data_IF_821840025663
#
_entry.id   IF_821840025663
#
_cell.length_a   1.000
_cell.length_b   1.000
_cell.length_c   1.000
_cell.angle_alpha   90.00
_cell.angle_beta   90.00
_cell.angle_gamma   90.00
#
_symmetry.space_group_name_H-M   'P 1'
#
loop_
_entity.id
_entity.type
_entity.pdbx_description
1 polymer ?
#
# COMPACT_ATOMS: atom_id res chain seq x y z
N UNK A 1 9.17 22.44 8.49
CA UNK A 1 7.93 21.56 7.91
C UNK A 1 6.77 21.14 8.10
N UNK A 2 5.97 21.02 7.31
CA UNK A 2 4.44 20.88 7.70
C UNK A 2 4.49 19.52 7.49
N UNK A 3 3.64 18.51 8.63
CA UNK A 3 3.47 17.07 8.06
C UNK A 3 2.44 17.26 6.85
N UNK A 4 2.99 15.90 5.78
CA UNK A 4 2.54 15.77 4.57
C UNK A 4 1.38 15.43 5.05
N UNK A 5 0.77 14.84 5.87
CA UNK A 5 -0.73 14.17 6.20
C UNK A 5 -1.30 15.01 7.04
N UNK A 6 -2.85 14.95 6.06
CA UNK A 6 -3.83 15.63 7.09
C UNK A 6 -4.71 14.69 7.61
N UNK A 7 -6.13 15.13 8.39
CA UNK A 7 -6.80 14.84 9.02
C UNK A 7 -7.82 14.08 7.65
N UNK A 8 -7.73 14.97 6.90
CA UNK A 8 -8.64 15.19 5.57
C UNK A 8 -8.21 14.13 4.58
N UNK A 9 -8.63 12.79 4.01
CA UNK A 9 -8.35 11.88 3.92
C UNK A 9 -8.93 11.85 1.79
N UNK A 10 -8.30 12.50 0.74
CA UNK A 10 -8.65 12.64 -0.69
C UNK A 10 -7.83 11.14 -1.52
N UNK A 11 -9.08 10.73 -1.83
CA UNK A 11 -9.05 9.84 -3.01
C UNK A 11 -9.75 9.70 -4.06
N UNK A 12 -9.00 9.91 -4.80
CA UNK A 12 -9.57 9.84 -6.84
C UNK A 12 -9.54 8.18 -7.33
N UNK A 13 -10.55 8.65 -8.16
CA UNK A 13 -10.56 7.40 -9.33
C UNK A 13 -9.63 6.74 -9.87
N UNK A 14 -8.81 8.09 -9.98
CA UNK A 14 -6.87 7.96 -11.10
C UNK A 14 -5.47 6.94 -9.76
N UNK A 15 -5.90 7.32 -8.63
CA UNK A 15 -5.01 7.36 -7.60
C UNK A 15 -3.64 8.02 -7.90
N UNK A 16 -3.96 9.31 -8.66
CA UNK A 16 -2.41 9.76 -8.96
C UNK A 16 -1.75 10.32 -7.76
N UNK A 17 -2.64 10.93 -6.97
CA UNK A 17 -2.03 11.23 -5.76
C UNK A 17 -1.44 10.06 -4.39
N UNK A 18 -1.55 8.56 -5.28
CA UNK A 18 -0.67 7.56 -4.19
C UNK A 18 -0.04 6.98 -5.21
N UNK A 19 1.28 6.30 -4.64
CA UNK A 19 1.91 7.49 -3.42
C UNK A 19 2.17 8.07 -3.63
N UNK A 20 2.28 9.13 -2.34
CA UNK A 20 2.75 11.15 -2.20
C UNK A 20 4.00 11.09 -2.53
N UNK A 21 4.38 12.06 -3.61
CA UNK A 21 5.76 12.29 -4.00
C UNK A 21 6.58 12.17 -3.13
N UNK A 22 6.55 12.34 -1.36
CA UNK A 22 7.99 11.75 -0.64
C UNK A 22 7.85 10.41 -0.66
N UNK A 23 6.88 9.78 -0.33
CA UNK A 23 6.91 8.24 -0.31
C UNK A 23 7.23 7.56 -2.39
N UNK A 24 7.23 8.62 -3.29
CA UNK A 24 7.74 7.98 -4.46
C UNK A 24 9.04 8.28 -4.59
N UNK A 25 9.33 9.13 -4.18
CA UNK A 25 10.95 9.67 -3.93
C UNK A 25 11.96 9.42 -2.97
N UNK A 26 11.77 8.68 -1.66
CA UNK A 26 12.21 8.42 -0.31
C UNK A 26 12.62 7.00 -0.13
N UNK A 27 12.91 6.08 -0.44
CA UNK A 27 12.90 5.03 -0.65
C UNK A 27 13.36 3.83 0.95
N UNK A 28 13.81 5.14 1.51
CA UNK A 28 13.63 5.29 3.34
C UNK A 28 12.04 4.68 3.91
N UNK A 29 11.06 5.03 3.20
CA UNK A 29 9.59 4.85 3.09
C UNK A 29 9.24 3.64 2.49
N UNK A 30 8.98 2.64 3.49
CA UNK A 30 8.84 0.88 3.16
C UNK A 30 8.14 0.53 4.04
N UNK A 31 7.77 -0.55 3.31
CA UNK A 31 6.74 -1.73 4.66
C UNK A 31 7.49 -2.81 4.21
N UNK A 32 7.28 -4.18 5.49
CA UNK A 32 8.03 -5.11 5.72
C UNK A 32 7.02 -5.62 5.86
N UNK A 33 7.29 -7.21 5.41
CA UNK A 33 5.44 -7.79 5.86
C UNK A 33 6.21 -9.25 6.24
N UNK A 34 6.03 -9.49 7.64
CA UNK A 34 6.91 -10.70 8.41
C UNK A 34 6.01 -11.64 8.85
N UNK A 35 5.78 -13.24 8.19
CA UNK A 35 5.09 -14.00 9.09
C UNK A 35 5.68 -14.52 10.28
N UNK A 36 4.89 -15.06 11.61
CA UNK A 36 5.29 -15.73 12.65
C UNK A 36 4.90 -16.74 12.75
N UNK A 37 5.37 -17.96 12.11
CA UNK A 37 4.21 -19.35 12.26
C UNK A 37 4.08 -19.63 13.75
N UNK A 38 5.13 -19.57 14.67
CA UNK A 38 5.08 -20.34 16.28
C UNK A 38 3.72 -19.19 16.61
N UNK A 39 3.79 -18.03 16.91
CA UNK A 39 2.38 -17.16 17.24
C UNK A 39 1.03 -17.35 16.39
N UNK A 40 1.34 -17.36 15.14
CA UNK A 40 0.23 -16.95 13.97
C UNK A 40 0.05 -15.73 13.61
N UNK A 41 1.21 -14.79 13.98
CA UNK A 41 1.42 -13.68 13.96
C UNK A 41 1.66 -13.25 12.07
N UNK A 42 1.14 -12.11 11.99
CA UNK A 42 1.87 -10.86 10.73
C UNK A 42 1.80 -9.59 10.94
N UNK A 43 3.36 -9.34 10.93
CA UNK A 43 3.43 -8.34 11.18
C UNK A 43 4.13 -7.47 10.04
N UNK A 44 3.30 -6.24 9.91
CA UNK A 44 3.44 -5.18 8.82
C UNK A 44 4.21 -4.00 9.45
N UNK A 45 5.34 -4.31 9.24
CA UNK A 45 6.52 -3.07 9.80
C UNK A 45 6.88 -1.91 8.41
N UNK A 46 6.54 -0.60 8.75
CA UNK A 46 6.40 0.24 8.35
C UNK A 46 7.73 1.04 8.97
N UNK A 47 8.44 1.65 7.78
CA UNK A 47 9.93 2.29 8.83
C UNK A 47 9.10 3.66 9.00
N UNK A 48 8.23 4.14 8.53
CA UNK A 48 7.93 5.44 8.73
C UNK A 48 6.16 5.57 8.57
N UNK A 49 6.01 6.65 9.48
CA UNK A 49 3.66 7.02 9.10
C UNK A 49 3.97 7.56 7.64
N UNK A 50 4.59 7.94 7.22
CA UNK A 50 3.98 8.11 5.82
C UNK A 50 3.76 6.97 4.75
N UNK A 51 4.54 5.88 4.98
CA UNK A 51 4.65 4.50 4.39
C UNK A 51 3.12 3.88 4.54
N UNK A 52 2.90 3.66 5.93
CA UNK A 52 1.71 3.37 6.50
C UNK A 52 0.50 4.22 5.73
N UNK A 53 0.50 5.69 5.73
CA UNK A 53 -0.38 6.42 5.14
C UNK A 53 -0.94 6.34 4.03
N UNK A 54 0.45 6.05 3.10
CA UNK A 54 0.21 5.75 1.73
C UNK A 54 0.08 4.49 1.24
N UNK A 55 -0.08 3.60 2.04
CA UNK A 55 -0.53 2.06 2.33
C UNK A 55 -2.08 2.53 2.69
N UNK A 56 -1.82 2.72 3.59
CA UNK A 56 -3.74 2.88 4.14
C UNK A 56 -4.86 3.32 2.73
N UNK A 57 -4.46 4.51 2.37
CA UNK A 57 -4.96 5.26 1.17
C UNK A 57 -5.09 4.02 -0.16
N UNK A 58 -4.01 3.98 -0.40
CA UNK A 58 -3.77 2.13 -1.55
C UNK A 58 -5.46 1.50 -0.67
N UNK A 59 -5.55 0.78 0.23
CA UNK A 59 -6.43 0.31 1.10
C UNK A 59 -7.59 1.06 0.54
N UNK A 60 -7.81 2.06 1.13
CA UNK A 60 -9.05 3.32 1.15
C UNK A 60 -9.77 2.94 -1.31
N UNK A 61 -8.77 3.25 -1.65
CA UNK A 61 -9.07 3.04 -2.91
C UNK A 61 -9.45 2.05 -3.58
N UNK A 62 -8.61 0.87 -3.00
CA UNK A 62 -8.76 -0.60 -3.40
C UNK A 62 -11.15 -0.94 -3.07
N UNK A 63 -10.68 -0.35 -2.12
CA UNK A 63 -12.08 -0.52 -1.49
C UNK A 63 -13.58 0.60 -1.82
N UNK A 64 -12.88 1.53 -2.55
CA UNK A 64 -14.10 2.68 -3.50
C UNK A 64 -13.67 2.17 -4.72
N UNK A 65 -13.07 1.70 -5.39
CA UNK A 65 -13.00 1.64 -6.74
C UNK A 65 -12.16 0.23 -7.18
N UNK A 66 -12.24 -0.26 -6.16
CA UNK A 66 -11.77 -1.77 -6.93
C UNK A 66 -12.46 -2.73 -6.91
N UNK A 67 -12.17 -3.48 -8.24
CA UNK A 67 -13.33 -5.20 -8.72
C UNK A 67 -12.86 -6.10 -8.92
N UNK A 68 -11.57 -6.08 -8.59
CA UNK A 68 -10.93 -8.05 -8.62
C UNK A 68 -11.61 -8.33 -7.63
N UNK A 69 -11.63 -8.25 -5.99
CA UNK A 69 -12.16 -8.82 -5.24
C UNK A 69 -10.63 -9.35 -4.21
N UNK A 70 -9.13 -8.32 -5.01
CA UNK A 70 -8.50 -9.03 -4.22
C UNK A 70 -7.46 -7.52 -4.46
N UNK A 71 -6.32 -7.59 -3.52
CA UNK A 71 -5.29 -6.54 -3.74
C UNK A 71 -3.99 -7.38 -3.59
N UNK A 72 -3.32 -6.91 -4.08
CA UNK A 72 -1.67 -7.64 -4.23
C UNK A 72 -1.06 -6.79 -3.82
N UNK A 73 -0.03 -6.76 -2.60
CA UNK A 73 1.63 -5.94 -2.56
C UNK A 73 2.83 -7.13 -2.99
N UNK A 74 3.54 -6.54 -3.37
CA UNK A 74 4.75 -7.19 -3.47
C UNK A 74 6.04 -6.28 -3.55
N UNK A 75 6.97 -6.93 -3.41
CA UNK A 75 8.17 -6.14 -3.48
C UNK A 75 8.65 -6.02 -5.06
N UNK A 76 8.85 -4.72 -5.37
CA UNK A 76 8.97 -4.85 -6.62
C UNK A 76 10.16 -3.76 -7.21
N UNK A 77 10.90 -4.09 -8.27
CA UNK A 77 12.36 -3.88 -8.26
C UNK A 77 12.27 -3.14 -10.09
N UNK A 78 12.70 -2.27 -10.54
CA UNK A 78 12.92 -2.01 -11.51
C UNK A 78 14.44 -1.15 -12.03
N UNK A 79 14.86 -1.39 -12.94
CA UNK A 79 16.49 -0.82 -13.50
C UNK A 79 17.18 -0.84 -11.80
N UNK A 80 17.14 -1.69 -11.51
CA UNK A 80 18.24 -1.84 -9.61
C UNK A 80 17.25 -0.42 -8.60
N UNK A 81 16.55 -0.05 -8.74
CA UNK A 81 15.28 0.79 -7.78
C UNK A 81 14.41 0.15 -7.41
N UNK A 82 14.08 -0.13 -6.14
CA UNK A 82 12.60 -0.39 -5.73
C UNK A 82 11.54 0.72 -6.23
N UNK A 83 10.49 0.20 -6.32
CA UNK A 83 9.38 0.68 -6.50
C UNK A 83 8.09 1.03 -5.31
N UNK A 84 7.38 2.34 -5.31
CA UNK A 84 6.45 2.21 -4.66
C UNK A 84 5.12 1.89 -5.20
N UNK A 85 4.83 0.60 -5.38
CA UNK A 85 3.09 0.33 -6.26
C UNK A 85 2.10 0.23 -5.90
N UNK A 86 0.85 0.84 -6.10
CA UNK A 86 0.13 0.91 -5.50
C UNK A 86 0.19 1.63 -3.76
N UNK A 87 0.83 2.64 -3.97
CA UNK A 87 1.09 3.36 -2.68
C UNK A 87 1.73 3.38 -1.72
N UNK A 88 2.41 2.07 -1.75
CA UNK A 88 4.01 1.59 -0.58
C UNK A 88 5.00 0.74 -1.72
N UNK A 89 6.24 1.18 -1.25
CA UNK A 89 7.64 0.47 -1.67
C UNK A 89 7.47 -0.57 -0.33
N UNK A 90 7.51 -2.38 -0.83
CA UNK A 90 7.84 -3.61 -0.01
C UNK A 90 9.38 -3.27 -0.21
N UNK A 91 10.12 -3.82 1.16
CA UNK A 91 11.39 -3.81 1.41
C UNK A 91 11.59 -5.55 0.66
N UNK A 92 13.04 -5.61 -0.25
CA UNK A 92 12.98 -7.02 -1.16
C UNK A 92 13.53 -7.95 -0.64
N UNK A 93 13.25 -8.37 0.92
CA UNK A 93 13.40 -9.36 1.81
C UNK A 93 11.65 -9.50 2.34
N UNK A 94 10.93 -8.64 2.38
CA UNK A 94 9.54 -8.76 2.85
C UNK A 94 8.48 -9.81 1.78
N UNK A 95 7.75 -10.38 2.79
CA UNK A 95 6.84 -11.50 2.26
C UNK A 95 5.95 -10.62 1.03
N UNK A 96 5.19 -11.30 0.29
CA UNK A 96 3.81 -10.93 -0.40
C UNK A 96 2.40 -10.49 0.68
N UNK A 97 2.40 -9.96 0.37
CA UNK A 97 1.01 -9.61 1.01
C UNK A 97 -0.57 -9.36 0.06
N UNK A 98 -1.32 -10.26 0.46
CA UNK A 98 -2.40 -10.65 -0.56
C UNK A 98 -4.17 -10.28 0.71
N UNK A 99 -4.68 -9.81 0.22
CA UNK A 99 -5.83 -9.21 0.59
C UNK A 99 -7.14 -9.40 -0.20
N UNK A 100 -7.70 -10.15 0.49
CA UNK A 100 -8.95 -10.53 -0.24
C UNK A 100 -10.19 -10.17 0.07
N UNK A 101 -11.53 -9.52 -0.67
CA UNK A 101 -12.40 -9.60 -0.41
C UNK A 101 -13.38 -9.91 -1.56
N UNK A 102 -15.23 -9.94 -0.34
CA UNK A 102 -16.27 -9.71 -1.79
C UNK A 102 -16.35 -8.96 -2.41
N UNK A 103 -16.64 -9.36 -3.99
CA UNK A 103 -16.47 -7.68 -4.65
C UNK A 103 -18.50 -8.16 -4.06
N UNK A 104 -18.79 -6.71 -3.78
CA UNK A 104 -20.06 -6.22 -3.12
C UNK A 104 -20.66 -5.28 -4.66
N UNK A 105 -20.07 -4.87 -5.36
CA UNK A 105 -20.22 -4.54 -7.06
C UNK A 105 -21.55 -5.06 -7.61
N UNK A 106 -22.43 -4.11 -7.75
CA UNK A 106 -23.61 -4.91 -8.16
C UNK A 106 -23.25 -5.05 -9.63
N UNK A 107 -23.84 -6.44 -10.37
CA UNK A 107 -23.31 -6.68 -11.81
C UNK A 107 -23.47 -4.90 -12.55
N UNK A 108 -23.08 -5.23 -13.72
CA UNK A 108 -22.93 -4.31 -14.25
C UNK A 108 -24.45 -3.84 -14.94
N UNK A 109 -25.21 -2.69 -14.58
CA UNK A 109 -26.42 -2.56 -15.33
C UNK A 109 -26.12 -1.53 -16.88
#
# INVERSE_FOLDING_TARGET
MKSPMTPDIYITKSADEIPSEEVAANEAHQLTVEGDADNKDVYLNFSSRLAMYDFARSLLHEALYGRSGQKEFLPFEYQGKREAIDGVRMASDSGRLFIFYQNDAPPNN
#
